data_IF_144607846576
#
_entry.id   IF_144607846576
#
_cell.length_a   1.000
_cell.length_b   1.000
_cell.length_c   1.000
_cell.angle_alpha   90.00
_cell.angle_beta   90.00
_cell.angle_gamma   90.00
#
_symmetry.space_group_name_H-M   'P 1'
#
loop_
_entity.id
_entity.type
_entity.pdbx_description
1 polymer ?
#
# COMPACT_ATOMS: atom_id res chain seq x y z
N UNK A 1 37.10 48.34 16.63
CA UNK A 1 37.21 48.33 15.11
C UNK A 1 35.72 46.88 15.17
N UNK A 2 34.95 47.33 14.69
CA UNK A 2 33.40 46.44 15.08
C UNK A 2 34.06 45.51 13.57
N UNK A 3 33.87 44.22 13.39
CA UNK A 3 34.25 43.41 12.20
C UNK A 3 32.31 43.95 11.36
N UNK A 4 32.55 44.40 10.30
CA UNK A 4 31.41 44.86 9.30
C UNK A 4 30.84 43.51 8.92
N UNK A 5 30.27 43.07 9.24
CA UNK A 5 29.54 41.70 8.71
C UNK A 5 28.57 42.40 7.43
N UNK A 6 28.98 41.68 6.32
CA UNK A 6 28.71 42.38 5.22
C UNK A 6 27.27 41.55 4.88
N UNK A 7 26.35 42.61 4.93
CA UNK A 7 25.16 41.18 4.35
C UNK A 7 25.23 40.49 3.21
N UNK A 8 25.74 40.94 2.26
CA UNK A 8 25.79 40.49 0.94
C UNK A 8 26.33 38.95 0.72
N UNK A 9 27.45 38.56 1.59
CA UNK A 9 27.59 37.09 1.41
C UNK A 9 26.87 36.30 2.24
N UNK A 10 26.10 36.01 2.82
CA UNK A 10 24.75 35.55 3.36
C UNK A 10 23.92 34.67 3.04
N UNK A 11 23.92 34.42 1.51
CA UNK A 11 23.37 33.84 1.12
C UNK A 11 24.06 32.71 -0.04
N UNK A 12 24.88 31.94 0.49
CA UNK A 12 24.92 30.51 -0.03
C UNK A 12 23.02 29.82 -0.04
N UNK A 13 22.18 30.04 -1.22
CA UNK A 13 21.29 29.36 -1.00
C UNK A 13 21.04 27.82 -0.62
N UNK A 14 20.46 28.07 0.77
CA UNK A 14 20.71 26.70 1.67
C UNK A 14 19.84 25.58 1.09
N UNK A 15 21.55 25.14 0.72
CA UNK A 15 21.67 23.47 -0.52
C UNK A 15 20.53 22.90 -0.16
N UNK A 16 19.26 22.77 -0.46
CA UNK A 16 17.95 21.72 -0.15
C UNK A 16 18.68 20.71 -0.59
N UNK A 17 19.43 19.92 0.08
CA UNK A 17 19.48 18.36 0.37
C UNK A 17 18.35 17.95 0.19
N UNK A 18 18.15 17.10 -1.04
CA UNK A 18 17.02 16.31 -1.35
C UNK A 18 16.82 15.28 -0.25
N UNK A 19 15.53 15.39 0.38
CA UNK A 19 15.48 13.95 1.19
C UNK A 19 14.68 12.99 0.66
N UNK A 20 15.98 11.66 0.48
CA UNK A 20 16.40 10.85 -0.15
C UNK A 20 15.47 9.84 0.19
N UNK A 21 14.78 9.72 1.86
CA UNK A 21 14.06 8.93 2.42
C UNK A 21 12.91 9.10 2.17
N UNK A 22 12.47 10.56 2.30
CA UNK A 22 11.02 10.87 2.07
C UNK A 22 10.68 10.59 0.71
N UNK A 23 11.62 11.08 -0.73
CA UNK A 23 10.94 10.77 -1.71
C UNK A 23 11.01 8.68 -2.36
N UNK A 24 11.67 8.29 -1.31
CA UNK A 24 12.01 6.80 -1.87
C UNK A 24 10.18 6.32 -0.74
N UNK A 25 10.17 6.72 0.10
CA UNK A 25 8.70 6.58 0.93
C UNK A 25 7.53 6.52 -0.35
N UNK A 26 7.69 8.18 -0.52
CA UNK A 26 6.40 8.52 -1.61
C UNK A 26 6.76 7.81 -2.30
N UNK A 27 7.64 7.22 -3.25
CA UNK A 27 7.34 6.16 -4.19
C UNK A 27 6.80 4.70 -3.81
N UNK A 28 7.54 4.39 -2.62
CA UNK A 28 6.51 3.23 -2.37
C UNK A 28 5.05 2.91 -1.86
N UNK A 29 4.65 4.46 -1.54
CA UNK A 29 3.55 4.55 -1.39
C UNK A 29 2.81 4.50 -2.55
N UNK A 30 3.16 5.15 -3.42
CA UNK A 30 2.87 4.74 -4.71
C UNK A 30 2.52 3.32 -5.18
N UNK A 31 3.66 2.81 -5.23
CA UNK A 31 3.75 1.03 -5.54
C UNK A 31 2.83 0.51 -4.53
N UNK A 32 2.91 0.89 -3.52
CA UNK A 32 1.76 0.07 -2.44
C UNK A 32 0.35 0.19 -3.46
N UNK A 33 0.04 1.47 -3.53
CA UNK A 33 -1.47 1.49 -3.80
C UNK A 33 -1.53 1.06 -5.25
N UNK A 34 -0.67 1.01 -6.07
CA UNK A 34 -0.60 0.46 -7.43
C UNK A 34 -0.96 -1.41 -6.98
N UNK A 35 -0.52 -1.86 -6.08
CA UNK A 35 -0.21 -3.84 -5.63
C UNK A 35 -1.59 -3.69 -5.26
N UNK A 36 -2.25 -2.85 -4.36
CA UNK A 36 -3.56 -2.95 -3.78
C UNK A 36 -4.80 -2.75 -5.05
N UNK A 37 -4.48 -2.44 -6.27
CA UNK A 37 -5.65 -1.81 -7.40
C UNK A 37 -5.14 -3.24 -7.99
N UNK A 38 -3.82 -3.68 -8.55
CA UNK A 38 -3.98 -4.83 -8.79
C UNK A 38 -4.65 -6.37 -8.04
N UNK A 39 -4.41 -6.44 -6.94
CA UNK A 39 -5.02 -7.47 -5.96
C UNK A 39 -6.18 -6.95 -5.95
N UNK A 40 -6.88 -5.72 -6.29
CA UNK A 40 -8.24 -5.53 -6.14
C UNK A 40 -8.71 -5.68 -7.93
N UNK A 41 -8.78 -5.23 -8.72
CA UNK A 41 -9.06 -5.78 -10.12
C UNK A 41 -8.90 -7.10 -10.45
N UNK A 42 -8.01 -7.78 -10.01
CA UNK A 42 -7.85 -9.39 -9.84
C UNK A 42 -8.80 -10.40 -8.62
N UNK A 43 -9.45 -9.94 -7.96
CA UNK A 43 -9.98 -10.21 -7.19
C UNK A 43 -11.84 -10.08 -7.45
N UNK A 44 -11.79 -8.81 -8.20
CA UNK A 44 -13.13 -8.09 -8.94
C UNK A 44 -13.60 -9.15 -9.92
N UNK A 45 -12.27 -9.76 -10.62
CA UNK A 45 -12.53 -10.97 -11.40
C UNK A 45 -12.85 -11.90 -11.34
N UNK A 46 -12.38 -12.47 -10.23
CA UNK A 46 -12.16 -13.57 -9.51
C UNK A 46 -13.74 -14.06 -9.45
N UNK A 47 -14.19 -13.28 -8.45
CA UNK A 47 -15.79 -12.90 -8.29
C UNK A 47 -16.45 -12.76 -9.64
N UNK A 48 -16.08 -11.91 -10.07
CA UNK A 48 -17.06 -11.99 -11.27
C UNK A 48 -17.25 -13.03 -12.04
N UNK A 49 -16.05 -13.87 -12.29
CA UNK A 49 -15.85 -15.38 -13.22
C UNK A 49 -16.78 -16.44 -12.44
N UNK A 50 -16.77 -16.36 -11.03
CA UNK A 50 -17.42 -17.20 -10.32
C UNK A 50 -18.85 -16.81 -10.13
N UNK A 51 -19.29 -15.93 -10.22
CA UNK A 51 -20.87 -15.88 -10.88
C UNK A 51 -20.91 -16.18 -12.04
N UNK A 52 -20.30 -16.04 -12.67
CA UNK A 52 -20.70 -16.40 -14.22
C UNK A 52 -20.76 -17.87 -14.52
N UNK A 53 -19.90 -18.70 -13.48
CA UNK A 53 -19.52 -20.12 -14.18
C UNK A 53 -20.71 -20.64 -12.90
N UNK A 54 -21.41 -20.39 -12.03
CA UNK A 54 -21.97 -20.84 -11.17
C UNK A 54 -23.33 -20.49 -11.53
N UNK A 55 -23.86 -19.60 -12.22
CA UNK A 55 -24.90 -18.76 -12.49
C UNK A 55 -25.92 -17.93 -11.20
N UNK A 56 -24.65 -17.27 -10.21
CA UNK A 56 -25.28 -17.15 -8.64
C UNK A 56 -25.24 -15.33 -8.96
N UNK A 57 -25.87 -15.04 -8.21
CA UNK A 57 -25.99 -13.33 -8.56
C UNK A 57 -25.39 -12.91 -6.56
N UNK A 58 -24.85 -11.81 -6.60
CA UNK A 58 -24.20 -10.97 -5.11
C UNK A 58 -25.82 -11.40 -4.06
N UNK A 59 -26.47 -11.13 -4.63
CA UNK A 59 -27.99 -11.61 -3.41
C UNK A 59 -28.10 -12.93 -3.12
N UNK A 60 -27.33 -14.13 -3.92
CA UNK A 60 -27.49 -15.56 -3.61
C UNK A 60 -26.00 -15.63 -2.44
N UNK A 61 -25.66 -14.88 -2.38
CA UNK A 61 -24.22 -15.22 -1.01
C UNK A 61 -24.63 -15.46 0.09
N UNK A 62 -25.65 -14.59 0.34
CA UNK A 62 -26.67 -14.48 1.45
C UNK A 62 -27.38 -15.76 1.73
N UNK A 63 -27.58 -16.83 1.03
CA UNK A 63 -28.10 -18.08 0.65
C UNK A 63 -27.33 -18.96 0.89
N UNK A 64 -26.11 -19.17 0.34
CA UNK A 64 -25.28 -19.99 0.13
C UNK A 64 -24.37 -19.41 1.26
N UNK A 65 -23.95 -20.90 2.53
CA UNK A 65 -23.64 -20.73 3.42
C UNK A 65 -21.65 -20.92 3.24
N UNK A 66 -21.18 -19.88 4.28
CA UNK A 66 -19.83 -19.74 3.92
C UNK A 66 -19.02 -20.62 3.21
N UNK A 67 -19.22 -22.23 3.92
CA UNK A 67 -18.46 -23.36 3.09
C UNK A 67 -18.63 -23.55 1.74
N UNK A 68 -20.16 -23.30 1.03
CA UNK A 68 -20.49 -23.46 -0.33
C UNK A 68 -19.83 -22.38 -0.90
N UNK A 69 -19.40 -21.26 -0.46
CA UNK A 69 -18.90 -20.06 -1.28
C UNK A 69 -17.20 -20.39 -0.84
N UNK A 70 -16.67 -20.95 -0.11
CA UNK A 70 -15.76 -21.30 -0.15
C UNK A 70 -14.77 -22.30 -0.97
N UNK A 71 -15.86 -23.21 -1.27
CA UNK A 71 -15.48 -24.64 -2.35
C UNK A 71 -15.50 -24.00 -3.85
N UNK A 72 -16.01 -23.11 -3.83
CA UNK A 72 -16.59 -22.32 -5.17
C UNK A 72 -15.49 -21.54 -5.67
N UNK A 73 -14.80 -20.54 -4.74
CA UNK A 73 -13.96 -19.95 -4.61
C UNK A 73 -12.35 -20.62 -4.93
N UNK A 74 -12.36 -21.85 -4.42
CA UNK A 74 -11.17 -23.15 -4.30
C UNK A 74 -11.11 -23.94 -5.75
N UNK A 75 -12.38 -24.22 -6.43
CA UNK A 75 -12.60 -25.08 -7.36
C UNK A 75 -11.93 -23.85 -8.55
N UNK A 76 -12.22 -22.25 -8.81
CA UNK A 76 -11.65 -21.83 -9.88
C UNK A 76 -10.43 -21.20 -9.38
N UNK A 77 -9.97 -21.27 -7.99
CA UNK A 77 -8.57 -21.44 -7.85
C UNK A 77 -7.80 -22.48 -8.70
N UNK A 78 -7.81 -23.69 -8.76
CA UNK A 78 -7.30 -24.48 -9.27
C UNK A 78 -7.31 -24.46 -10.45
N UNK A 79 -8.48 -23.76 -11.07
CA UNK A 79 -8.71 -23.70 -12.45
C UNK A 79 -7.72 -22.26 -12.89
N UNK A 80 -7.95 -21.24 -12.52
CA UNK A 80 -7.81 -20.31 -12.89
C UNK A 80 -5.86 -19.61 -11.67
N UNK A 81 -5.33 -20.46 -12.04
CA UNK A 81 -4.14 -20.73 -10.83
C UNK A 81 -3.36 -19.11 -10.75
N UNK A 82 -3.16 -18.33 -11.95
CA UNK A 82 -2.28 -17.12 -12.24
C UNK A 82 -2.86 -16.14 -11.67
N UNK A 83 -4.26 -15.92 -11.63
CA UNK A 83 -5.70 -15.29 -11.58
C UNK A 83 -5.49 -14.92 -9.97
N UNK A 84 -5.62 -16.23 -9.12
CA UNK A 84 -5.26 -16.30 -7.84
C UNK A 84 -4.13 -16.40 -6.82
N UNK A 85 -3.02 -16.53 -7.59
CA UNK A 85 -1.77 -16.51 -7.41
C UNK A 85 -0.94 -14.59 -7.29
N UNK A 86 -1.86 -14.10 -8.44
CA UNK A 86 -1.18 -12.77 -8.78
C UNK A 86 -1.85 -11.83 -7.64
N UNK A 87 -3.14 -11.93 -7.34
CA UNK A 87 -3.90 -11.21 -6.27
C UNK A 87 -3.16 -11.65 -4.85
N UNK A 88 -2.76 -13.13 -4.55
CA UNK A 88 -2.34 -13.38 -2.99
C UNK A 88 -1.15 -12.39 -3.25
N UNK A 89 0.17 -12.67 -4.17
CA UNK A 89 0.91 -12.48 -4.11
C UNK A 89 1.13 -10.34 -3.94
N UNK A 90 0.28 -10.05 -4.76
CA UNK A 90 -0.07 -8.58 -4.53
C UNK A 90 -0.09 -8.35 -2.97
N UNK A 91 -1.23 -9.02 -2.57
CA UNK A 91 -1.44 -8.85 -1.00
C UNK A 91 -0.50 -9.18 0.09
N UNK A 92 0.51 -10.15 -0.16
CA UNK A 92 1.62 -10.43 0.32
C UNK A 92 2.51 -9.63 0.45
N UNK A 93 3.19 -9.24 -0.67
CA UNK A 93 4.22 -7.98 -0.93
C UNK A 93 3.79 -6.80 -0.33
N UNK A 94 2.13 -6.53 -0.51
CA UNK A 94 2.21 -4.95 0.09
C UNK A 94 2.50 -4.02 1.31
N UNK A 95 1.90 -5.38 2.34
CA UNK A 95 3.02 -5.11 3.94
C UNK A 95 4.01 -5.11 4.50
N UNK A 96 4.90 -5.61 3.67
CA UNK A 96 6.47 -5.55 3.73
C UNK A 96 6.77 -4.38 3.15
N UNK A 97 6.35 -3.91 2.13
CA UNK A 97 6.82 -2.62 1.27
C UNK A 97 5.99 -1.46 2.04
N UNK A 98 4.48 -1.47 2.74
CA UNK A 98 4.24 -0.42 3.27
C UNK A 98 5.13 -0.39 4.49
N UNK A 99 5.01 -1.06 5.33
CA UNK A 99 5.99 -0.92 6.41
C UNK A 99 7.49 -0.51 6.33
N UNK A 100 8.18 -0.79 5.45
CA UNK A 100 9.62 -0.24 4.75
C UNK A 100 8.99 0.98 4.17
N UNK A 101 8.03 1.56 3.92
CA UNK A 101 7.29 2.90 3.36
C UNK A 101 7.71 3.50 4.54
N UNK A 102 6.65 3.04 5.72
CA UNK A 102 6.10 4.11 6.68
C UNK A 102 7.95 4.40 7.62
N UNK A 103 8.57 3.20 7.86
CA UNK A 103 10.17 3.68 8.41
C UNK A 103 10.77 4.37 7.95
N UNK A 104 10.72 4.76 6.86
CA UNK A 104 11.48 5.65 5.61
C UNK A 104 10.66 6.92 5.81
N UNK A 105 9.35 7.09 5.69
CA UNK A 105 8.67 7.92 6.00
C UNK A 105 9.14 8.70 7.27
N UNK A 106 9.19 8.03 8.14
CA UNK A 106 9.23 8.35 9.30
C UNK A 106 10.80 8.98 10.08
N UNK A 107 11.72 8.38 9.18
CA UNK A 107 13.54 8.93 9.19
C UNK A 107 13.35 10.18 8.74
N UNK A 108 12.52 10.40 7.18
CA UNK A 108 12.92 11.54 6.81
C UNK A 108 12.00 12.76 7.37
N UNK A 109 11.16 12.52 8.09
CA UNK A 109 10.48 13.55 8.86
C UNK A 109 11.54 13.96 10.31
N UNK A 110 11.66 12.84 10.27
CA UNK A 110 13.32 13.43 11.51
C UNK A 110 14.57 13.89 11.13
N UNK A 111 15.14 14.06 9.42
CA UNK A 111 15.80 15.11 8.79
C UNK A 111 15.36 16.25 9.12
N UNK A 112 16.73 16.77 10.04
CA UNK A 112 17.12 18.61 10.34
C UNK A 112 17.68 18.67 8.97
N UNK A 113 16.82 20.12 8.47
CA UNK A 113 17.27 21.18 7.21
C UNK A 113 16.72 20.34 5.92
N UNK A 114 15.84 19.59 5.73
CA UNK A 114 15.73 18.93 4.49
C UNK A 114 14.18 18.97 4.14
N UNK A 115 13.86 19.26 2.85
CA UNK A 115 12.46 19.39 2.88
C UNK A 115 11.16 18.05 2.99
N UNK A 116 10.53 18.44 3.51
CA UNK A 116 9.58 17.08 4.81
C UNK A 116 8.47 16.71 4.06
N UNK A 117 7.77 16.86 2.59
CA UNK A 117 6.80 17.15 1.77
C UNK A 117 7.11 15.41 1.05
N UNK A 118 7.95 14.90 1.22
CA UNK A 118 7.66 13.63 0.48
C UNK A 118 7.52 12.53 1.77
N UNK A 119 8.62 12.75 2.94
CA UNK A 119 7.36 12.26 4.02
C UNK A 119 6.54 11.95 3.97
N UNK A 120 5.78 13.35 4.14
CA UNK A 120 4.05 13.61 5.01
C UNK A 120 3.70 12.53 3.87
N UNK A 121 3.74 12.84 2.64
CA UNK A 121 3.23 11.77 1.67
C UNK A 121 2.86 10.43 1.00
N UNK A 122 4.24 10.15 1.43
CA UNK A 122 4.95 8.95 1.83
C UNK A 122 4.01 7.87 3.19
N UNK A 123 4.18 8.57 4.27
CA UNK A 123 3.97 8.37 5.42
C UNK A 123 1.80 8.18 5.42
N UNK A 124 1.22 9.40 4.21
CA UNK A 124 -0.28 9.19 3.76
C UNK A 124 -0.74 8.33 3.25
N UNK A 125 0.34 7.72 2.48
CA UNK A 125 -0.04 6.33 1.74
C UNK A 125 0.02 5.11 2.36
N UNK A 126 1.31 5.22 3.15
CA UNK A 126 1.84 4.25 3.38
C UNK A 126 0.74 3.45 5.24
N UNK A 127 0.53 4.53 5.64
CA UNK A 127 0.44 4.67 7.22
C UNK A 127 -1.11 3.79 7.35
N UNK A 128 -2.23 4.28 6.63
CA UNK A 128 -3.57 4.34 6.49
C UNK A 128 -3.55 2.83 5.99
N UNK A 129 -3.26 2.72 4.44
CA UNK A 129 -2.81 1.21 4.34
C UNK A 129 -2.36 -0.19 4.96
N UNK A 130 -1.40 0.03 5.63
CA UNK A 130 -0.99 -0.38 6.57
C UNK A 130 -1.48 -1.04 7.89
N UNK A 131 -2.63 0.29 8.07
CA UNK A 131 -3.50 0.38 9.14
C UNK A 131 -4.32 -0.82 8.81
N UNK A 132 -5.11 -0.54 7.28
CA UNK A 132 -6.61 -1.18 6.63
C UNK A 132 -5.97 -2.44 6.64
N UNK A 133 -4.76 -2.75 5.97
CA UNK A 133 -4.26 -4.32 6.15
C UNK A 133 -3.56 -5.08 7.10
N UNK A 134 -3.40 -4.65 8.40
CA UNK A 134 -3.37 -5.14 9.63
C UNK A 134 -4.68 -5.28 10.32
N UNK A 135 -5.39 -3.94 10.20
CA UNK A 135 -6.72 -5.02 10.88
C UNK A 135 -7.43 -6.06 10.33
N UNK A 136 -7.50 -5.66 8.91
CA UNK A 136 -7.74 -7.00 8.14
C UNK A 136 -7.14 -8.14 8.46
N UNK A 137 -5.89 -8.55 8.41
CA UNK A 137 -5.47 -9.56 8.74
C UNK A 137 -6.04 -10.14 10.39
N UNK A 138 -5.77 -9.17 11.18
CA UNK A 138 -6.13 -9.76 12.64
C UNK A 138 -7.64 -9.89 12.55
N UNK A 139 -8.64 -9.12 11.96
CA UNK A 139 -10.24 -9.82 11.76
C UNK A 139 -10.34 -11.41 10.92
N UNK A 140 -9.54 -11.77 9.95
CA UNK A 140 -9.73 -12.78 9.80
C UNK A 140 -8.76 -13.72 10.35
N UNK A 141 -7.64 -13.53 11.29
CA UNK A 141 -7.30 -14.36 12.69
C UNK A 141 -7.84 -14.47 13.29
N UNK A 142 -9.31 -13.92 14.03
CA UNK A 142 -10.38 -14.23 14.93
C UNK A 142 -11.27 -14.43 14.79
N UNK A 143 -11.56 -15.12 13.07
CA UNK A 143 -12.39 -16.38 12.34
C UNK A 143 -12.13 -16.96 11.85
#
# INVERSE_FOLDING_TARGET
MEPSDNPVYATEPARRLTNGFGLTSMLLGLLNIALILIMLVFAMKMVSDVNAANGITFADYEVLGDEEVGQMFSEYGESEPVVAMAAGLAGCLSVPVMLIGSILGCIGLMQSNAPKMGSILGLIFNLPLLLFCGCSMLLGAVL
#
